data_IF_768066311956
#
_entry.id   IF_768066311956
#
_cell.length_a   1.000
_cell.length_b   1.000
_cell.length_c   1.000
_cell.angle_alpha   90.00
_cell.angle_beta   90.00
_cell.angle_gamma   90.00
#
_symmetry.space_group_name_H-M   'P 1'
#
loop_
_entity.id
_entity.type
_entity.pdbx_description
1 polymer ?
#
# COMPACT_ATOMS: atom_id res chain seq x y z
N UNK A 1 -18.19 -21.99 -19.52
CA UNK A 1 -17.44 -21.62 -20.49
C UNK A 1 -16.26 -20.65 -20.17
N UNK A 2 -15.19 -21.08 -19.86
CA UNK A 2 -13.94 -19.92 -18.93
C UNK A 2 -12.97 -19.49 -20.02
N UNK A 3 -12.87 -18.29 -19.24
CA UNK A 3 -12.07 -17.56 -20.45
C UNK A 3 -10.95 -16.72 -19.55
N UNK A 4 -9.43 -16.84 -18.93
CA UNK A 4 -8.79 -16.53 -17.79
C UNK A 4 -8.54 -14.94 -18.79
N UNK A 5 -9.23 -13.48 -18.34
CA UNK A 5 -8.74 -12.36 -18.85
C UNK A 5 -6.83 -12.65 -18.45
N UNK A 6 -6.33 -12.84 -19.65
CA UNK A 6 -4.44 -12.28 -19.50
C UNK A 6 -4.17 -11.00 -18.53
N UNK A 7 -3.37 -11.80 -17.37
CA UNK A 7 -2.12 -10.23 -16.42
C UNK A 7 -1.31 -10.15 -17.89
N UNK A 8 -1.18 -8.94 -18.21
CA UNK A 8 0.20 -8.27 -18.76
C UNK A 8 0.45 -7.65 -17.93
N UNK A 9 1.46 -8.43 -16.57
CA UNK A 9 2.10 -7.63 -15.79
C UNK A 9 3.62 -7.79 -15.80
N UNK A 10 4.34 -6.99 -16.24
CA UNK A 10 6.17 -6.93 -16.32
C UNK A 10 6.43 -8.64 -15.35
N UNK A 11 6.73 -9.33 -15.28
CA UNK A 11 7.55 -10.58 -14.92
C UNK A 11 8.80 -9.97 -14.73
N UNK A 12 9.23 -9.93 -13.20
CA UNK A 12 10.31 -9.53 -12.67
C UNK A 12 11.05 -10.96 -12.42
N UNK A 13 12.37 -10.81 -13.22
CA UNK A 13 13.53 -12.11 -13.34
C UNK A 13 13.71 -12.02 -11.57
N UNK A 14 13.38 -13.69 -11.48
CA UNK A 14 14.08 -14.12 -9.80
C UNK A 14 15.65 -13.59 -9.77
N UNK A 15 15.80 -12.96 -8.46
CA UNK A 15 17.58 -13.33 -8.41
C UNK A 15 18.10 -14.19 -8.18
N UNK A 16 19.20 -14.01 -9.32
CA UNK A 16 19.65 -15.41 -9.40
C UNK A 16 20.77 -15.53 -8.66
N UNK A 17 20.82 -16.70 -8.11
CA UNK A 17 22.52 -16.93 -7.33
C UNK A 17 22.63 -17.08 -5.65
N UNK A 18 21.54 -18.12 -4.93
CA UNK A 18 22.13 -18.31 -3.65
C UNK A 18 23.60 -19.44 -3.83
N UNK A 19 24.55 -18.89 -4.22
CA UNK A 19 25.80 -19.50 -3.14
C UNK A 19 26.71 -19.15 -4.09
N UNK A 20 27.47 -18.68 -2.89
CA UNK A 20 29.20 -18.04 -3.29
C UNK A 20 29.44 -16.58 -2.73
N UNK A 21 30.41 -16.22 -1.50
CA UNK A 21 30.97 -15.12 -1.21
C UNK A 21 31.18 -14.12 -2.73
N UNK A 22 29.53 -13.36 -2.85
CA UNK A 22 29.99 -12.42 -3.63
C UNK A 22 30.67 -11.11 -3.39
N UNK A 23 31.89 -11.00 -3.47
CA UNK A 23 32.48 -9.10 -3.63
C UNK A 23 31.13 -8.63 -4.29
N UNK A 24 31.02 -7.93 -2.63
CA UNK A 24 29.54 -6.72 -2.90
C UNK A 24 29.43 -5.65 -4.26
N UNK A 25 29.24 -5.88 -4.97
CA UNK A 25 28.38 -5.30 -5.94
C UNK A 25 27.14 -4.05 -5.44
N UNK A 26 27.71 -2.86 -5.34
CA UNK A 26 27.22 -1.65 -5.17
C UNK A 26 25.92 -1.78 -5.59
N UNK A 27 24.89 -2.26 -4.81
CA UNK A 27 23.47 -2.30 -5.42
C UNK A 27 23.02 -0.90 -6.17
N UNK A 28 23.26 -0.58 -7.30
CA UNK A 28 22.20 0.36 -7.53
C UNK A 28 21.00 1.15 -7.42
N UNK A 29 20.79 1.75 -6.29
CA UNK A 29 19.66 2.27 -5.86
C UNK A 29 18.85 2.77 -7.07
N UNK A 30 17.58 2.49 -7.15
CA UNK A 30 16.45 3.45 -7.88
C UNK A 30 16.08 4.41 -7.09
N UNK A 31 16.79 5.84 -7.22
CA UNK A 31 15.88 7.15 -5.98
C UNK A 31 15.31 7.70 -6.90
N UNK A 32 14.21 8.24 -6.87
CA UNK A 32 13.79 9.41 -7.69
C UNK A 32 12.67 10.40 -6.27
N UNK A 33 12.51 11.76 -7.05
CA UNK A 33 11.40 12.57 -6.31
C UNK A 33 10.21 12.55 -6.19
N UNK A 34 9.37 12.56 -5.28
CA UNK A 34 8.09 12.55 -5.39
C UNK A 34 7.87 14.14 -5.40
N UNK A 35 7.01 14.33 -6.05
CA UNK A 35 5.86 15.62 -6.25
C UNK A 35 5.08 16.23 -4.82
N UNK A 36 5.19 16.92 -4.46
CA UNK A 36 4.44 17.45 -3.02
C UNK A 36 3.50 17.52 -3.56
N UNK A 37 2.00 17.80 -3.02
CA UNK A 37 0.83 17.59 -3.59
C UNK A 37 0.25 19.72 -3.17
N UNK A 38 -0.56 19.90 -3.67
CA UNK A 38 -1.12 21.57 -4.30
C UNK A 38 -1.88 21.86 -3.42
N UNK A 39 -2.90 20.96 -3.48
CA UNK A 39 -4.70 20.83 -3.00
C UNK A 39 -4.57 19.26 -2.23
N UNK A 40 -5.91 19.50 -1.31
CA UNK A 40 -6.50 18.39 -0.65
C UNK A 40 -6.72 17.63 -1.80
N UNK A 41 -6.79 16.04 -1.30
CA UNK A 41 -7.61 14.80 -2.11
C UNK A 41 -9.29 15.08 -1.93
N UNK A 42 -9.65 14.49 -3.35
CA UNK A 42 -10.92 14.29 -3.14
C UNK A 42 -11.57 13.12 -2.31
N UNK A 43 -12.61 13.23 -1.59
CA UNK A 43 -13.44 12.60 -1.51
C UNK A 43 -12.94 10.67 -2.47
N UNK A 44 -12.93 9.65 -2.07
CA UNK A 44 -12.68 8.72 -3.06
C UNK A 44 -11.39 8.48 -3.61
N UNK A 45 -10.79 9.22 -4.12
CA UNK A 45 -9.43 9.21 -4.17
C UNK A 45 -8.83 8.02 -3.72
N UNK A 46 -8.39 6.88 -5.14
CA UNK A 46 -7.38 6.20 -4.69
C UNK A 46 -5.99 6.58 -4.48
N UNK A 47 -5.68 5.72 -2.96
CA UNK A 47 -4.07 6.55 -2.82
C UNK A 47 -3.33 5.17 -2.68
N UNK A 48 -2.00 4.91 -3.50
CA UNK A 48 -1.08 3.79 -3.14
C UNK A 48 -0.67 4.12 -1.83
N UNK A 49 -0.67 3.14 -0.54
CA UNK A 49 0.74 2.67 0.54
C UNK A 49 1.81 1.88 0.50
N UNK A 50 2.98 2.34 0.52
CA UNK A 50 3.75 1.68 0.21
C UNK A 50 4.44 1.30 1.74
N UNK A 51 5.57 0.16 1.94
CA UNK A 51 5.97 0.01 3.37
C UNK A 51 6.41 -1.69 3.72
N UNK A 52 7.77 -1.79 4.79
CA UNK A 52 8.26 -2.71 5.30
C UNK A 52 7.31 -3.05 6.41
N UNK A 53 6.15 -2.77 6.89
CA UNK A 53 5.38 -2.93 8.06
C UNK A 53 5.05 -4.52 8.76
N UNK A 54 4.73 -4.82 9.44
CA UNK A 54 4.27 -5.80 9.87
C UNK A 54 2.96 -5.88 8.87
N UNK A 55 2.51 -7.56 8.97
CA UNK A 55 1.28 -8.10 7.64
C UNK A 55 0.66 -8.34 8.47
N UNK A 56 0.40 -8.97 9.86
CA UNK A 56 -0.24 -9.76 10.80
C UNK A 56 -0.19 -8.99 11.56
N UNK A 57 -0.90 -9.10 13.09
CA UNK A 57 -0.99 -8.23 14.30
C UNK A 57 -0.68 -9.64 15.03
N UNK A 58 -0.40 -10.68 15.12
CA UNK A 58 0.02 -11.89 15.90
C UNK A 58 1.12 -11.56 16.28
N UNK A 59 1.33 -12.15 17.24
CA UNK A 59 2.09 -12.19 18.58
C UNK A 59 3.61 -13.07 17.89
N UNK A 60 4.75 -12.33 17.47
CA UNK A 60 5.56 -12.98 17.04
C UNK A 60 5.75 -12.39 15.22
N UNK A 61 4.95 -11.67 15.13
CA UNK A 61 5.08 -11.60 13.59
C UNK A 61 6.02 -10.25 13.22
N UNK A 62 6.70 -10.58 12.08
CA UNK A 62 8.03 -10.30 11.60
C UNK A 62 7.39 -9.28 10.34
N UNK A 63 8.57 -8.08 10.17
CA UNK A 63 8.41 -7.04 9.19
C UNK A 63 9.03 -8.13 7.91
N UNK A 64 7.54 -7.18 7.37
CA UNK A 64 8.50 -8.09 5.57
C UNK A 64 9.80 -7.31 5.12
N UNK A 65 10.57 -8.42 4.58
CA UNK A 65 11.66 -8.56 3.84
C UNK A 65 11.52 -7.58 2.69
N UNK A 66 10.37 -7.63 1.55
CA UNK A 66 10.23 -6.91 0.69
C UNK A 66 9.12 -6.07 0.72
N UNK A 67 9.15 -4.83 0.04
CA UNK A 67 8.44 -3.74 -0.49
C UNK A 67 6.91 -4.04 -0.46
N UNK A 68 5.90 -3.66 0.29
CA UNK A 68 4.64 -3.66 0.29
C UNK A 68 3.97 -2.96 -0.62
N UNK A 69 3.18 -2.78 -1.20
CA UNK A 69 2.14 -2.05 -1.68
C UNK A 69 0.90 -2.20 -1.60
N UNK A 70 -0.33 -1.36 -0.95
CA UNK A 70 -1.93 -1.27 -0.96
C UNK A 70 -2.60 -0.04 -1.37
N UNK A 71 -3.85 -0.29 -2.10
CA UNK A 71 -4.79 0.92 -2.51
C UNK A 71 -5.86 0.76 -1.49
N UNK A 72 -5.62 1.80 -0.86
CA UNK A 72 -7.11 2.76 -0.48
C UNK A 72 -7.38 3.52 -0.51
N UNK A 73 -8.95 3.80 -0.34
CA UNK A 73 -9.74 5.31 -0.81
C UNK A 73 -9.50 6.75 0.39
N UNK A 74 -9.35 7.21 -0.06
CA UNK A 74 -9.74 8.74 1.19
C UNK A 74 -10.90 8.80 1.33
N UNK A 75 -11.11 8.65 2.48
CA UNK A 75 -13.08 8.98 3.26
C UNK A 75 -13.21 9.91 3.77
N UNK A 76 -14.39 10.61 3.94
CA UNK A 76 -15.11 11.57 4.44
C UNK A 76 -14.37 11.59 6.20
N UNK A 77 -13.99 12.46 6.53
CA UNK A 77 -13.25 12.78 7.63
C UNK A 77 -14.22 11.99 9.12
N UNK A 78 -15.15 12.12 8.77
CA UNK A 78 -17.20 12.18 9.55
C UNK A 78 -16.48 10.52 9.81
N UNK A 79 -16.17 9.41 8.94
CA UNK A 79 -16.03 8.20 8.81
C UNK A 79 -14.77 7.61 9.61
N UNK A 80 -14.60 8.31 10.56
CA UNK A 80 -12.66 8.05 11.05
C UNK A 80 -13.08 8.76 12.21
N UNK A 81 -13.98 8.57 12.98
CA UNK A 81 -14.14 8.84 14.13
C UNK A 81 -13.89 7.47 14.98
N UNK A 82 -12.80 7.54 15.13
CA UNK A 82 -12.13 6.59 16.41
C UNK A 82 -12.41 6.90 17.45
N UNK A 83 -13.47 6.58 18.70
CA UNK A 83 -13.73 6.86 20.05
C UNK A 83 -12.87 8.30 20.78
N UNK A 84 -13.15 9.39 20.92
CA UNK A 84 -12.53 10.03 21.29
C UNK A 84 -11.18 10.80 20.40
N UNK A 85 -11.42 10.75 19.07
CA UNK A 85 -10.17 11.87 18.29
C UNK A 85 -10.94 12.33 17.15
N UNK A 86 -11.51 13.71 17.28
CA UNK A 86 -12.19 14.11 16.25
C UNK A 86 -11.18 14.32 15.07
N UNK A 87 -11.43 14.67 14.00
CA UNK A 87 -11.03 15.07 12.84
C UNK A 87 -9.99 16.25 12.77
N UNK A 88 -8.86 16.64 12.82
CA UNK A 88 -8.30 17.55 12.79
C UNK A 88 -8.11 17.86 11.35
N UNK A 89 -8.01 19.25 11.21
CA UNK A 89 -8.32 20.04 9.70
C UNK A 89 -6.99 19.36 8.69
N UNK A 90 -6.18 18.91 9.91
CA UNK A 90 -4.48 18.22 9.02
C UNK A 90 -4.74 16.51 8.98
N UNK A 91 -5.92 16.23 9.17
CA UNK A 91 -5.87 14.85 9.06
C UNK A 91 -6.56 14.09 7.79
N UNK A 92 -6.35 13.36 7.17
CA UNK A 92 -7.08 13.05 6.49
C UNK A 92 -7.35 11.28 6.76
N UNK A 93 -8.08 10.39 6.23
CA UNK A 93 -8.32 9.03 6.36
C UNK A 93 -8.53 8.15 5.30
N UNK A 94 -8.01 7.65 5.35
CA UNK A 94 -8.01 6.25 3.86
C UNK A 94 -8.59 4.85 4.86
N UNK A 95 -9.57 4.00 3.74
CA UNK A 95 -9.60 3.11 4.06
C UNK A 95 -9.72 2.16 3.17
N UNK A 96 -9.38 0.82 2.66
CA UNK A 96 -9.79 -0.38 2.35
C UNK A 96 -11.36 -0.11 1.88
N UNK A 97 -11.59 0.25 0.14
CA UNK A 97 -12.89 -0.26 0.07
C UNK A 97 -13.44 -1.64 -0.12
N UNK A 98 -14.20 -2.53 0.87
CA UNK A 98 -15.01 -3.29 0.89
C UNK A 98 -16.12 -3.41 -0.03
N UNK A 99 -15.84 -3.77 -1.41
CA UNK A 99 -17.39 -3.72 -1.82
C UNK A 99 -18.88 -4.36 -1.42
N UNK A 100 -18.26 -5.15 0.01
CA UNK A 100 -19.58 -6.10 0.54
C UNK A 100 -20.39 -5.04 1.66
N UNK A 101 -19.77 -4.01 1.68
CA UNK A 101 -20.88 -3.04 3.13
C UNK A 101 -21.64 -1.89 1.66
N UNK A 102 -22.11 -2.30 0.40
CA UNK A 102 -22.67 -1.09 0.18
C UNK A 102 -24.09 -1.94 0.08
N UNK A 103 -24.42 -2.37 0.93
CA UNK A 103 -25.89 -3.27 0.82
C UNK A 103 -26.68 -3.40 2.47
N UNK A 104 -26.82 -1.75 3.23
CA UNK A 104 -27.93 -1.86 3.91
C UNK A 104 -28.49 -0.75 3.80
N UNK A 105 -29.70 -0.85 3.17
CA UNK A 105 -31.13 0.42 3.15
C UNK A 105 -32.09 -0.05 3.92
#
# INVERSE_FOLDING_TARGET
>A
TDSPMGTNLPTFPPPANADGPSAGKRQKYSVAKINVARSKPEPCTVCAFAGWGLTSYTEGSKHSNVLLRLSMNIHCPDDCLYEGCGPQNDMFCAQHWDKRRSTSK
#
